data_IF_405397957411
#
_entry.id   IF_405397957411
#
_cell.length_a   1.000
_cell.length_b   1.000
_cell.length_c   1.000
_cell.angle_alpha   90.00
_cell.angle_beta   90.00
_cell.angle_gamma   90.00
#
_symmetry.space_group_name_H-M   'P 1'
#
loop_
_entity.id
_entity.type
_entity.pdbx_description
1 polymer ?
#
# COMPACT_ATOMS: atom_id res chain seq x y z
N UNK A 1 20.38 1.88 8.05
CA UNK A 1 19.06 0.66 7.43
C UNK A 1 19.01 1.62 5.63
N UNK A 2 19.12 0.20 5.19
CA UNK A 2 18.45 0.83 3.41
C UNK A 2 17.10 0.74 2.99
N UNK A 3 16.33 1.47 2.88
CA UNK A 3 15.02 2.04 2.24
C UNK A 3 14.90 1.08 1.08
N UNK A 4 13.95 -0.06 0.85
CA UNK A 4 13.41 -0.61 0.05
C UNK A 4 12.57 0.13 -1.34
N UNK A 5 12.28 1.61 -1.31
CA UNK A 5 11.03 2.17 -1.74
C UNK A 5 11.78 3.73 -2.04
N UNK A 6 13.22 3.95 -1.87
CA UNK A 6 13.78 5.22 -1.97
C UNK A 6 13.50 6.60 -2.83
N UNK A 7 12.78 6.25 -3.71
CA UNK A 7 11.89 6.96 -5.03
C UNK A 7 10.39 7.49 -4.29
N UNK A 8 10.05 6.70 -3.44
CA UNK A 8 8.47 7.21 -2.80
C UNK A 8 8.66 7.87 -1.78
N UNK A 9 7.78 9.06 -1.69
CA UNK A 9 7.77 9.87 -0.68
C UNK A 9 6.13 8.93 0.50
N UNK A 10 5.88 9.36 1.43
CA UNK A 10 4.77 8.79 2.41
C UNK A 10 3.49 9.82 1.12
N UNK A 11 2.44 8.87 0.77
CA UNK A 11 1.43 9.01 -0.13
C UNK A 11 0.22 9.57 0.93
N UNK A 12 -0.01 11.09 0.46
CA UNK A 12 -0.75 12.19 1.12
C UNK A 12 -2.27 12.14 0.24
N UNK A 13 -3.34 12.88 0.91
CA UNK A 13 -5.09 12.70 0.45
C UNK A 13 -4.76 14.34 -0.29
N UNK A 14 -4.63 14.17 -1.42
CA UNK A 14 -5.42 15.24 -2.48
C UNK A 14 -6.23 16.15 -2.80
N UNK A 15 -7.39 15.38 -2.24
CA UNK A 15 -8.96 15.81 -3.02
C UNK A 15 -9.41 14.63 -3.35
N UNK A 16 -10.97 14.51 -4.19
CA UNK A 16 -11.45 13.56 -5.14
C UNK A 16 -10.67 14.11 -6.77
N UNK A 17 -10.56 15.44 -7.06
CA UNK A 17 -10.21 15.59 -8.39
C UNK A 17 -8.63 15.28 -8.85
N UNK A 18 -7.75 14.85 -7.81
CA UNK A 18 -6.92 14.48 -7.95
C UNK A 18 -5.85 13.78 -9.00
N UNK A 19 -5.62 14.39 -10.06
CA UNK A 19 -5.20 13.54 -10.99
C UNK A 19 -3.48 12.56 -10.61
N UNK A 20 -2.64 12.56 -9.85
CA UNK A 20 -1.59 11.87 -8.95
C UNK A 20 -2.21 10.48 -9.01
N UNK A 21 -1.32 9.44 -9.48
CA UNK A 21 -1.77 8.51 -9.35
C UNK A 21 -0.88 8.09 -7.24
N UNK A 22 -0.51 8.64 -7.02
CA UNK A 22 0.46 8.38 -5.96
C UNK A 22 0.05 9.21 -4.54
N UNK A 23 -1.51 9.33 -4.72
CA UNK A 23 -1.93 10.33 -3.93
C UNK A 23 -3.42 9.54 -3.21
N UNK A 24 -4.15 9.89 -2.41
CA UNK A 24 -5.01 9.66 -2.17
C UNK A 24 -6.17 10.36 -2.71
N UNK A 25 -7.56 9.93 -3.51
CA UNK A 25 -8.37 11.02 -3.44
C UNK A 25 -9.44 11.03 -2.63
N UNK A 26 -10.08 9.59 -1.73
CA UNK A 26 -10.45 9.71 -0.64
C UNK A 26 -10.67 9.43 0.67
N UNK A 27 -8.81 8.68 0.51
CA UNK A 27 -8.76 8.66 2.08
C UNK A 27 -8.06 9.80 3.02
N UNK A 28 -8.76 10.07 3.44
CA UNK A 28 -7.99 10.97 4.45
C UNK A 28 -8.11 11.15 6.12
N UNK A 29 -6.69 10.20 6.34
CA UNK A 29 -7.03 9.49 7.75
C UNK A 29 -7.61 10.39 8.95
N UNK A 30 -7.63 11.54 8.77
CA UNK A 30 -7.98 12.75 10.08
C UNK A 30 -9.32 13.13 10.22
N UNK A 31 -10.05 12.80 8.68
CA UNK A 31 -10.85 12.90 8.37
C UNK A 31 -12.18 12.40 9.32
N UNK A 32 -13.09 13.56 10.36
CA UNK A 32 -14.31 12.66 11.24
C UNK A 32 -15.33 12.47 10.49
N UNK A 33 -15.44 11.44 10.15
CA UNK A 33 -16.98 10.48 9.67
C UNK A 33 -17.60 10.08 10.73
N UNK A 34 -19.10 10.85 11.16
CA UNK A 34 -19.53 9.74 12.16
C UNK A 34 -19.11 10.00 13.61
N UNK A 35 -18.03 11.23 13.87
CA UNK A 35 -17.53 11.67 14.85
C UNK A 35 -16.17 10.46 15.13
N UNK A 36 -16.04 9.59 14.34
CA UNK A 36 -14.38 8.73 14.29
C UNK A 36 -13.86 8.98 13.14
N UNK A 37 -12.16 9.43 13.22
CA UNK A 37 -11.53 9.15 12.36
C UNK A 37 -11.27 8.34 11.28
N UNK A 38 -11.18 8.53 9.97
CA UNK A 38 -11.00 7.72 9.18
C UNK A 38 -10.15 6.30 9.12
N UNK A 39 -9.70 6.56 9.66
CA UNK A 39 -8.49 5.30 10.47
C UNK A 39 -8.83 4.30 11.05
N UNK A 40 -9.78 5.14 11.95
CA UNK A 40 -10.46 4.18 13.39
C UNK A 40 -11.61 3.47 12.25
N UNK A 41 -12.73 3.84 11.64
CA UNK A 41 -12.98 2.85 10.88
C UNK A 41 -12.73 1.98 10.02
N UNK A 42 -11.68 2.12 9.17
CA UNK A 42 -11.11 1.72 7.74
C UNK A 42 -10.62 0.53 8.54
N UNK A 43 -9.34 0.98 9.37
CA UNK A 43 -8.57 0.29 10.05
C UNK A 43 -7.31 -0.67 9.15
N UNK A 44 -6.77 -0.24 7.99
CA UNK A 44 -6.74 -0.52 7.00
C UNK A 44 -4.98 -1.55 7.61
N UNK A 45 -4.96 -2.83 7.14
CA UNK A 45 -3.65 -3.95 7.38
C UNK A 45 -2.96 -4.57 6.06
N UNK A 46 -1.50 -4.51 5.57
CA UNK A 46 -1.13 -4.94 5.14
C UNK A 46 -1.28 -6.59 4.92
N UNK A 47 -1.23 -7.55 3.97
CA UNK A 47 -1.42 -8.95 4.20
C UNK A 47 -0.07 -9.62 3.74
N UNK A 48 0.32 -9.91 4.54
CA UNK A 48 2.20 -10.23 4.57
C UNK A 48 2.49 -11.11 3.64
N UNK A 49 1.64 -11.91 3.87
CA UNK A 49 1.91 -13.42 2.32
C UNK A 49 2.01 -12.71 1.24
N UNK A 50 0.85 -12.24 0.57
CA UNK A 50 0.64 -11.34 -1.02
C UNK A 50 1.19 -10.42 -1.44
N UNK A 51 1.70 -9.80 0.06
CA UNK A 51 2.52 -7.85 -0.43
C UNK A 51 4.10 -8.74 -0.36
N UNK A 52 4.71 -9.61 0.13
CA UNK A 52 5.93 -9.49 0.13
C UNK A 52 6.64 -11.02 0.16
N UNK A 53 6.03 -11.97 0.14
CA UNK A 53 6.58 -13.58 0.06
C UNK A 53 5.71 -13.99 -1.34
N UNK A 54 4.57 -13.75 -2.10
CA UNK A 54 4.09 -14.46 -3.42
C UNK A 54 4.93 -13.35 -4.34
N UNK A 55 5.68 -14.31 -5.35
CA UNK A 55 6.26 -13.74 -6.42
C UNK A 55 5.61 -14.04 -7.72
N UNK A 56 4.10 -14.01 -7.44
CA UNK A 56 3.24 -13.89 -8.91
C UNK A 56 3.23 -14.95 -9.46
N UNK A 57 3.67 -15.98 -9.00
CA UNK A 57 2.90 -17.48 -9.56
C UNK A 57 1.72 -17.95 -9.92
N UNK A 58 1.61 -18.91 -10.58
CA UNK A 58 0.09 -18.91 -11.25
C UNK A 58 0.04 -20.84 -11.26
N UNK A 59 -1.10 -21.39 -11.85
CA UNK A 59 -1.32 -23.06 -11.73
C UNK A 59 -0.26 -22.99 -13.40
N UNK A 60 -0.23 -22.34 -14.08
CA UNK A 60 0.43 -22.31 -15.79
C UNK A 60 2.00 -21.84 -15.60
N UNK A 61 2.24 -20.86 -14.54
CA UNK A 61 3.44 -20.43 -15.09
C UNK A 61 4.32 -20.19 -13.68
N UNK A 62 5.47 -20.12 -13.44
CA UNK A 62 6.42 -19.69 -12.15
C UNK A 62 6.36 -18.11 -12.58
N UNK A 63 7.05 -18.06 -11.14
CA UNK A 63 7.26 -16.57 -10.21
C UNK A 63 7.50 -15.42 -11.25
N UNK A 64 6.71 -14.45 -11.20
CA UNK A 64 7.26 -13.83 -12.82
C UNK A 64 7.91 -12.66 -11.48
N UNK A 65 7.77 -12.17 -10.54
CA UNK A 65 8.01 -11.27 -9.64
C UNK A 65 9.43 -11.58 -8.85
N UNK A 66 10.56 -10.23 -8.89
CA UNK A 66 12.12 -10.17 -8.12
C UNK A 66 11.68 -9.16 -7.21
N UNK A 67 11.35 -9.52 -6.09
CA UNK A 67 11.30 -8.75 -5.03
C UNK A 67 12.73 -8.45 -4.36
N UNK A 68 12.98 -7.38 -4.15
CA UNK A 68 14.16 -7.03 -2.86
C UNK A 68 13.59 -7.10 -1.59
N UNK A 69 12.44 -6.96 -1.11
CA UNK A 69 11.93 -7.09 0.29
C UNK A 69 11.58 -8.58 0.76
N UNK A 70 12.01 -9.55 -0.29
CA UNK A 70 11.51 -11.26 -0.21
C UNK A 70 12.45 -11.97 0.72
N UNK A 71 13.87 -11.31 1.08
CA UNK A 71 14.51 -11.84 1.61
C UNK A 71 14.96 -11.79 3.03
N UNK A 72 13.99 -12.72 4.11
CA UNK A 72 13.88 -13.15 4.97
C UNK A 72 13.30 -13.80 5.30
N UNK A 73 13.67 -15.36 4.84
CA UNK A 73 13.33 -16.56 6.01
C UNK A 73 14.42 -17.00 5.15
#
# INVERSE_FOLDING_TARGET
MQAYFDQLDRVRYEGSKSSNPLAFRHYNPDELVLGKRMEEHLRFAACYWHTFCWNGADMFGVGAFKSSVAAAW
#
